data_IF_271872373869
#
_entry.id   IF_271872373869
#
_cell.length_a   1.000
_cell.length_b   1.000
_cell.length_c   1.000
_cell.angle_alpha   90.00
_cell.angle_beta   90.00
_cell.angle_gamma   90.00
#
_symmetry.space_group_name_H-M   'P 1'
#
loop_
_entity.id
_entity.type
_entity.pdbx_description
1 polymer ?
#
# COMPACT_ATOMS: atom_id res chain seq x y z
N UNK A 1 -14.77 -9.58 -40.67
CA UNK A 1 -14.30 -10.53 -39.29
C UNK A 1 -14.10 -9.21 -38.28
N UNK A 2 -14.87 -9.81 -37.38
CA UNK A 2 -14.87 -9.08 -36.09
C UNK A 2 -13.82 -9.65 -35.83
N UNK A 3 -13.12 -8.80 -35.39
CA UNK A 3 -11.39 -8.97 -34.54
C UNK A 3 -12.21 -8.95 -32.91
N UNK A 4 -12.32 -10.38 -32.47
CA UNK A 4 -12.47 -10.17 -31.01
C UNK A 4 -11.75 -9.53 -30.05
N UNK A 5 -13.04 -8.08 -29.88
CA UNK A 5 -12.31 -6.74 -29.00
C UNK A 5 -11.84 -7.32 -28.04
N UNK A 6 -12.67 -8.67 -27.47
CA UNK A 6 -12.20 -9.28 -25.86
C UNK A 6 -10.57 -9.75 -26.49
N UNK A 7 -10.63 -10.27 -26.81
CA UNK A 7 -8.62 -10.46 -27.11
C UNK A 7 -8.15 -9.40 -27.57
N UNK A 8 -7.95 -8.26 -27.93
CA UNK A 8 -7.85 -7.02 -28.16
C UNK A 8 -7.75 -6.37 -26.81
N UNK A 9 -8.46 -6.34 -26.27
CA UNK A 9 -8.58 -5.66 -24.54
C UNK A 9 -7.50 -6.43 -23.89
N UNK A 10 -7.82 -7.47 -23.99
CA UNK A 10 -6.58 -8.26 -22.87
C UNK A 10 -5.21 -8.39 -23.54
N UNK A 11 -5.08 -8.49 -24.69
CA UNK A 11 -3.50 -7.75 -25.77
C UNK A 11 -2.94 -6.69 -25.02
N UNK A 12 -3.71 -4.97 -24.78
CA UNK A 12 -3.75 -3.97 -24.56
C UNK A 12 -3.61 -4.53 -22.84
N UNK A 13 -4.43 -4.41 -22.10
CA UNK A 13 -4.25 -4.84 -20.81
C UNK A 13 -2.74 -5.02 -20.61
N UNK A 14 -2.33 -6.51 -20.70
CA UNK A 14 -1.10 -7.37 -20.88
C UNK A 14 0.13 -5.99 -21.32
N UNK A 15 -0.36 -5.04 -22.41
CA UNK A 15 0.59 -4.34 -22.97
C UNK A 15 1.10 -3.05 -21.37
N UNK A 16 -0.30 -2.79 -20.92
CA UNK A 16 0.14 -2.04 -20.21
C UNK A 16 0.01 -2.26 -19.11
N UNK A 17 -0.03 -3.54 -18.45
CA UNK A 17 0.98 -4.12 -17.42
C UNK A 17 2.32 -3.92 -17.19
N UNK A 18 3.08 -4.27 -18.46
CA UNK A 18 4.34 -4.46 -18.93
C UNK A 18 5.13 -2.91 -19.17
N UNK A 19 4.18 -1.75 -18.81
CA UNK A 19 4.65 -0.66 -19.14
C UNK A 19 4.64 -0.57 -20.85
N UNK A 20 4.44 -0.96 -21.57
CA UNK A 20 4.00 -0.85 -22.93
C UNK A 20 3.02 -0.09 -23.31
N UNK A 21 3.04 1.60 -23.18
CA UNK A 21 1.95 2.26 -23.41
C UNK A 21 1.83 2.09 -24.96
N UNK A 22 2.80 1.69 -25.48
CA UNK A 22 2.82 1.99 -27.00
C UNK A 22 2.32 0.94 -27.99
N UNK A 23 2.17 -0.67 -27.47
CA UNK A 23 1.92 -1.42 -27.21
C UNK A 23 0.11 -1.20 -27.35
N UNK A 24 -0.36 -0.70 -26.29
CA UNK A 24 -1.75 -0.49 -25.98
C UNK A 24 -2.43 0.19 -26.71
N UNK A 25 -1.52 1.85 -27.59
CA UNK A 25 -2.10 2.36 -28.07
C UNK A 25 -2.08 2.09 -29.61
N UNK A 26 -1.25 1.27 -29.82
CA UNK A 26 -1.52 0.34 -31.36
C UNK A 26 -2.30 -0.41 -31.17
N UNK A 27 -3.45 -1.11 -30.32
CA UNK A 27 -3.99 -2.22 -30.29
C UNK A 27 -5.19 -0.85 -30.24
N UNK A 28 -5.28 0.01 -30.02
CA UNK A 28 -6.59 1.40 -30.02
C UNK A 28 -6.19 1.33 -31.44
N UNK A 29 -5.57 1.72 -32.27
CA UNK A 29 -5.92 2.47 -33.47
C UNK A 29 -5.66 1.23 -34.18
N UNK A 30 -5.61 -0.22 -33.98
CA UNK A 30 -6.28 -1.05 -34.88
C UNK A 30 -7.63 -1.44 -34.69
N UNK A 31 -7.91 -1.55 -33.26
CA UNK A 31 -9.51 -1.14 -33.00
C UNK A 31 -10.50 -0.12 -34.32
N UNK A 32 -9.38 0.97 -33.82
CA UNK A 32 -10.29 2.39 -34.41
C UNK A 32 -10.40 2.08 -35.84
N UNK A 33 -9.44 1.26 -36.67
CA UNK A 33 -9.09 0.98 -38.05
C UNK A 33 -10.50 0.18 -38.55
N UNK A 34 -10.43 -0.97 -37.66
CA UNK A 34 -11.03 -1.89 -37.90
C UNK A 34 -12.87 -1.38 -37.83
N UNK A 35 -13.09 -0.35 -37.19
CA UNK A 35 -14.48 0.41 -37.53
C UNK A 35 -15.57 -0.41 -35.87
N UNK A 36 -14.84 -0.15 -35.43
CA UNK A 36 -15.35 -0.48 -33.65
C UNK A 36 -15.91 0.75 -33.24
N UNK A 37 -17.84 0.56 -33.18
CA UNK A 37 -17.85 1.62 -32.63
C UNK A 37 -17.44 2.58 -31.56
N UNK A 38 -17.78 4.30 -31.70
CA UNK A 38 -17.20 4.62 -30.87
C UNK A 38 -17.70 4.94 -29.34
N UNK A 39 -19.37 3.95 -29.40
CA UNK A 39 -20.14 3.96 -28.01
C UNK A 39 -20.10 2.32 -27.95
N UNK A 40 -18.99 1.77 -28.21
CA UNK A 40 -18.74 0.09 -27.96
C UNK A 40 -18.35 0.20 -26.15
N UNK A 41 -18.71 -0.36 -25.58
CA UNK A 41 -18.02 -0.52 -24.00
C UNK A 41 -17.28 -0.50 -23.65
N UNK A 42 -16.52 -1.84 -24.98
CA UNK A 42 -14.81 -2.41 -24.56
C UNK A 42 -14.11 -1.62 -25.01
N UNK A 43 -14.46 -0.72 -26.33
CA UNK A 43 -13.69 0.46 -27.00
C UNK A 43 -13.63 1.55 -26.32
N UNK A 44 -14.29 1.75 -25.22
CA UNK A 44 -14.44 2.88 -24.48
C UNK A 44 -13.51 2.21 -23.11
N UNK A 45 -13.98 1.38 -22.74
CA UNK A 45 -12.96 0.86 -21.60
C UNK A 45 -11.62 1.00 -21.96
N UNK A 46 -10.84 -0.17 -23.09
CA UNK A 46 -9.59 0.24 -23.45
C UNK A 46 -9.17 1.60 -23.60
N UNK A 47 -9.79 2.59 -23.93
CA UNK A 47 -9.46 3.91 -23.74
C UNK A 47 -9.30 4.83 -22.40
N UNK A 48 -10.28 4.53 -21.70
CA UNK A 48 -9.99 4.73 -20.44
C UNK A 48 -8.48 3.95 -20.06
N UNK A 49 -8.64 2.72 -19.68
CA UNK A 49 -6.71 2.33 -19.57
C UNK A 49 -5.67 2.63 -19.94
N UNK A 50 -6.02 3.23 -21.65
CA UNK A 50 -4.79 4.47 -22.40
C UNK A 50 -4.67 5.75 -21.50
N UNK A 51 -5.70 6.08 -21.56
CA UNK A 51 -5.70 7.49 -20.80
C UNK A 51 -5.08 7.36 -19.00
N UNK A 52 -5.84 6.49 -18.87
CA UNK A 52 -4.49 6.48 -17.44
C UNK A 52 -3.23 6.01 -17.25
N UNK A 53 -2.92 5.23 -18.17
CA UNK A 53 -1.50 4.64 -18.15
C UNK A 53 -0.89 6.10 -18.92
N UNK A 54 -1.67 6.86 -19.53
CA UNK A 54 -0.64 8.36 -19.83
C UNK A 54 -0.54 9.24 -18.78
N UNK A 55 -1.62 9.17 -17.74
CA UNK A 55 -1.56 10.27 -16.50
C UNK A 55 -2.59 11.08 -16.72
N UNK A 56 -3.69 10.90 -17.73
CA UNK A 56 -4.65 11.70 -18.21
C UNK A 56 -5.85 11.33 -17.22
N UNK A 57 -6.19 11.47 -16.10
CA UNK A 57 -6.91 10.93 -15.22
C UNK A 57 -8.82 11.48 -15.78
N UNK A 58 -8.41 12.54 -16.15
CA UNK A 58 -9.83 12.95 -16.82
C UNK A 58 -10.49 12.61 -18.05
N UNK A 59 -9.69 12.23 -18.66
CA UNK A 59 -9.92 11.57 -20.20
C UNK A 59 -10.29 10.07 -19.81
N UNK A 60 -9.54 9.50 -18.67
CA UNK A 60 -10.11 8.01 -18.31
C UNK A 60 -11.03 8.22 -17.49
N UNK A 61 -11.26 8.53 -16.88
CA UNK A 61 -12.99 8.54 -15.90
C UNK A 61 -13.90 9.16 -16.87
N UNK A 62 -13.90 10.32 -18.19
CA UNK A 62 -14.81 10.40 -19.14
C UNK A 62 -15.17 8.94 -19.63
N UNK A 63 -14.21 8.37 -19.92
CA UNK A 63 -14.28 6.83 -21.02
C UNK A 63 -15.11 5.76 -19.84
N UNK A 64 -14.30 5.30 -18.74
CA UNK A 64 -15.75 4.57 -18.17
C UNK A 64 -16.55 5.15 -18.10
N UNK A 65 -16.45 6.29 -17.60
CA UNK A 65 -18.33 6.66 -17.22
C UNK A 65 -18.88 6.43 -18.19
N UNK A 66 -18.47 6.60 -19.62
CA UNK A 66 -19.19 6.69 -20.54
C UNK A 66 -19.25 5.13 -21.09
N UNK A 67 -18.22 4.32 -20.47
CA UNK A 67 -18.24 3.17 -20.80
C UNK A 67 -19.62 1.93 -20.11
N UNK A 68 -19.76 2.74 -18.81
CA UNK A 68 -20.77 2.62 -17.65
C UNK A 68 -22.18 2.50 -18.09
N UNK A 69 -22.26 3.85 -18.74
CA UNK A 69 -23.29 4.04 -19.03
C UNK A 69 -23.72 3.12 -20.26
N UNK A 70 -23.60 2.31 -20.61
CA UNK A 70 -23.88 1.30 -21.77
C UNK A 70 -24.57 0.12 -21.51
N UNK A 71 -24.06 0.17 -19.99
CA UNK A 71 -24.56 -1.17 -19.27
C UNK A 71 -23.55 -2.48 -19.35
N UNK A 72 -22.58 -2.11 -19.68
CA UNK A 72 -21.73 -3.51 -20.42
C UNK A 72 -22.11 -4.83 -19.73
N UNK A 73 -22.25 -6.12 -20.23
CA UNK A 73 -22.07 -7.26 -19.81
C UNK A 73 -20.85 -7.98 -19.33
N UNK A 74 -19.80 -7.43 -19.44
CA UNK A 74 -18.82 -8.15 -19.15
C UNK A 74 -17.86 -7.23 -17.64
N UNK A 75 -17.99 -7.71 -16.25
CA UNK A 75 -17.51 -8.02 -15.16
C UNK A 75 -16.49 -6.71 -14.95
N UNK A 76 -15.14 -6.79 -15.91
CA UNK A 76 -13.68 -6.62 -15.82
C UNK A 76 -13.87 -5.16 -16.10
N UNK A 77 -15.71 -4.15 -16.69
CA UNK A 77 -15.33 -2.64 -17.33
C UNK A 77 -15.92 -2.31 -15.54
N UNK A 78 -16.67 -2.82 -15.21
CA UNK A 78 -17.18 -2.16 -13.37
C UNK A 78 -15.65 -2.45 -12.38
N UNK A 79 -15.07 -3.48 -12.79
CA UNK A 79 -13.69 -3.48 -11.65
C UNK A 79 -12.65 -2.73 -11.84
N UNK A 80 -11.99 -2.82 -13.18
CA UNK A 80 -11.20 -1.51 -13.67
C UNK A 80 -11.79 -0.40 -13.33
N UNK A 81 -13.33 0.15 -13.71
CA UNK A 81 -13.54 1.53 -13.12
C UNK A 81 -13.47 1.83 -11.36
N UNK A 82 -14.03 0.93 -10.32
CA UNK A 82 -13.72 0.66 -9.22
C UNK A 82 -12.39 1.13 -9.15
N UNK A 83 -11.75 -0.11 -9.40
CA UNK A 83 -9.89 0.38 -9.12
C UNK A 83 -9.65 2.14 -9.17
N UNK A 84 -9.98 2.18 -10.77
CA UNK A 84 -9.69 3.67 -11.36
C UNK A 84 -10.15 5.00 -10.28
N UNK A 85 -12.04 4.29 -9.90
CA UNK A 85 -12.18 5.50 -8.68
C UNK A 85 -11.39 5.58 -7.52
N UNK A 86 -10.84 4.36 -6.91
CA UNK A 86 -10.39 3.92 -6.00
C UNK A 86 -9.27 4.75 -5.36
N UNK A 87 -8.47 4.74 -6.41
CA UNK A 87 -6.79 5.48 -6.90
C UNK A 87 -7.33 6.54 -7.05
N UNK A 88 -8.16 7.34 -7.26
CA UNK A 88 -8.46 8.55 -7.51
C UNK A 88 -9.25 8.97 -5.80
N UNK A 89 -9.25 8.06 -4.73
CA UNK A 89 -9.92 8.51 -3.87
C UNK A 89 -11.19 8.73 -3.85
N UNK A 90 -11.92 8.50 -4.69
CA UNK A 90 -13.25 8.72 -5.10
C UNK A 90 -14.46 7.32 -4.70
N UNK A 91 -13.81 7.02 -3.33
CA UNK A 91 -14.46 5.99 -2.59
C UNK A 91 -15.45 6.04 -3.03
N UNK A 92 -16.74 6.85 -3.00
CA UNK A 92 -17.87 6.71 -3.21
C UNK A 92 -18.60 6.23 -4.81
N UNK A 93 -17.84 6.77 -5.63
CA UNK A 93 -17.93 6.20 -7.22
C UNK A 93 -17.61 4.90 -6.89
N UNK A 94 -16.71 4.36 -6.65
CA UNK A 94 -15.85 2.86 -6.89
C UNK A 94 -16.67 1.89 -5.77
N UNK A 95 -17.41 2.29 -4.33
CA UNK A 95 -18.42 1.61 -4.34
C UNK A 95 -19.38 1.46 -4.89
N UNK A 96 -20.32 2.42 -5.41
CA UNK A 96 -21.30 2.68 -6.51
C UNK A 96 -20.88 1.63 -7.49
N UNK A 97 -20.50 1.56 -8.22
CA UNK A 97 -19.67 0.77 -9.31
C UNK A 97 -19.78 -0.43 -9.04
N UNK A 98 -19.40 -0.82 -7.90
CA UNK A 98 -19.01 -2.01 -7.61
C UNK A 98 -20.18 -2.83 -6.83
N UNK A 99 -20.85 -2.14 -6.35
CA UNK A 99 -22.20 -3.57 -5.53
C UNK A 99 -23.08 -3.34 -6.58
N UNK A 100 -23.13 -2.03 -8.06
CA UNK A 100 -24.13 -2.27 -8.74
C UNK A 100 -23.54 -3.51 -10.10
N UNK A 101 -22.14 -3.72 -9.59
CA UNK A 101 -21.87 -5.04 -10.57
C UNK A 101 -22.63 -6.11 -9.89
N UNK A 102 -21.96 -6.28 -8.47
CA UNK A 102 -22.63 -7.42 -7.62
C UNK A 102 -24.14 -7.70 -7.56
N UNK A 103 -24.96 -6.69 -7.46
CA UNK A 103 -26.74 -6.74 -7.62
C UNK A 103 -26.95 -7.11 -8.95
N UNK A 104 -26.36 -7.47 -9.92
CA UNK A 104 -26.55 -8.50 -11.42
C UNK A 104 -26.68 -9.78 -11.20
N UNK A 105 -25.83 -10.70 -9.87
CA UNK A 105 -26.18 -11.74 -9.42
C UNK A 105 -25.91 -13.28 -10.21
N UNK A 106 -24.94 -12.68 -11.07
CA UNK A 106 -24.99 -13.78 -12.36
C UNK A 106 -23.19 -13.48 -12.72
N UNK A 107 -22.37 -13.53 -11.60
CA UNK A 107 -21.03 -13.74 -11.81
C UNK A 107 -20.14 -14.92 -11.57
N UNK A 108 -19.37 -15.06 -12.34
CA UNK A 108 -18.15 -16.20 -12.17
C UNK A 108 -17.56 -16.14 -11.08
N UNK A 109 -16.47 -17.47 -10.12
CA UNK A 109 -16.69 -17.06 -8.85
C UNK A 109 -15.27 -16.03 -9.11
N UNK A 110 -14.60 -16.17 -9.62
CA UNK A 110 -13.37 -15.29 -9.48
C UNK A 110 -13.49 -13.54 -10.08
N UNK A 111 -14.59 -13.23 -11.17
CA UNK A 111 -15.00 -11.56 -10.92
C UNK A 111 -15.72 -11.49 -9.87
N UNK A 112 -16.34 -12.38 -9.06
CA UNK A 112 -17.37 -11.59 -7.91
C UNK A 112 -16.33 -11.97 -7.00
N UNK A 113 -14.96 -12.45 -6.58
CA UNK A 113 -14.70 -12.51 -5.65
C UNK A 113 -13.09 -11.61 -5.72
N UNK A 114 -12.92 -10.72 -6.65
CA UNK A 114 -12.21 -9.48 -7.36
C UNK A 114 -13.04 -8.17 -6.79
N UNK A 115 -14.78 -8.44 -7.14
CA UNK A 115 -15.66 -7.08 -7.07
C UNK A 115 -15.44 -6.85 -5.45
N UNK A 116 -15.73 -8.29 -4.48
CA UNK A 116 -15.95 -8.43 -2.69
C UNK A 116 -14.43 -7.84 -2.69
N UNK A 117 -13.81 -8.24 -3.15
CA UNK A 117 -12.25 -7.79 -2.38
C UNK A 117 -12.04 -6.41 -2.40
N UNK A 118 -11.85 -5.95 -3.54
CA UNK A 118 -12.18 -4.37 -3.89
C UNK A 118 -13.02 -3.65 -3.47
N UNK A 119 -14.42 -3.80 -3.15
CA UNK A 119 -15.46 -3.33 -2.41
C UNK A 119 -15.17 -3.22 -0.91
N UNK A 120 -14.75 -4.10 -0.41
CA UNK A 120 -13.88 -5.01 0.84
C UNK A 120 -12.92 -3.78 1.34
N UNK A 121 -12.15 -3.51 0.27
CA UNK A 121 -10.80 -2.57 0.73
C UNK A 121 -11.20 -1.23 0.27
N UNK A 122 -11.68 -0.84 -0.44
CA UNK A 122 -12.89 0.62 -0.38
C UNK A 122 -13.61 0.98 0.54
N UNK A 123 -14.39 0.22 1.05
CA UNK A 123 -14.99 0.15 2.47
C UNK A 123 -14.15 0.11 3.76
N UNK A 124 -13.01 -0.04 3.61
CA UNK A 124 -12.01 0.41 4.79
C UNK A 124 -11.07 1.15 4.53
N UNK A 125 -10.84 2.15 3.38
CA UNK A 125 -10.28 3.38 3.33
C UNK A 125 -11.36 4.34 2.95
N UNK A 126 -12.43 4.53 3.56
CA UNK A 126 -13.34 5.37 3.15
C UNK A 126 -13.18 6.47 4.35
N UNK A 127 -13.66 7.47 4.46
CA UNK A 127 -13.67 8.37 5.64
C UNK A 127 -14.37 8.14 6.92
N UNK A 128 -15.52 6.90 5.95
CA UNK A 128 -16.54 6.41 7.60
C UNK A 128 -16.00 4.91 7.40
N UNK A 129 -14.90 3.82 7.54
CA UNK A 129 -14.76 2.66 7.61
C UNK A 129 -15.85 1.96 8.81
N UNK A 130 -16.64 0.84 7.53
CA UNK A 130 -17.11 -0.32 8.10
C UNK A 130 -16.34 -1.44 8.54
N UNK A 131 -15.15 -1.81 9.00
CA UNK A 131 -14.54 -3.13 8.91
C UNK A 131 -15.76 -4.39 9.08
N UNK A 132 -17.07 -4.64 10.01
CA UNK A 132 -17.95 -5.28 10.06
C UNK A 132 -18.36 -6.07 8.62
N UNK A 133 -18.75 -4.31 8.01
CA UNK A 133 -19.20 -5.16 6.75
C UNK A 133 -18.08 -4.96 5.56
N UNK A 134 -16.78 -4.78 5.62
CA UNK A 134 -15.82 -5.57 4.95
C UNK A 134 -15.64 -7.21 5.20
N UNK A 135 -15.83 -7.42 6.33
CA UNK A 135 -15.93 -9.00 6.68
C UNK A 135 -17.00 -9.94 6.25
N UNK A 136 -18.41 -9.35 6.16
CA UNK A 136 -19.84 -9.95 5.37
C UNK A 136 -19.05 -9.99 3.76
N UNK A 137 -18.87 -8.94 3.20
CA UNK A 137 -18.49 -9.14 2.14
C UNK A 137 -17.23 -9.82 2.04
N UNK A 138 -16.34 -10.26 2.59
CA UNK A 138 -15.09 -10.94 2.23
C UNK A 138 -15.74 -12.60 2.30
N UNK A 139 -16.85 -12.50 3.23
CA UNK A 139 -17.38 -13.90 3.32
C UNK A 139 -18.46 -14.48 2.69
N UNK A 140 -18.78 -13.71 1.58
CA UNK A 140 -19.64 -13.65 -0.02
C UNK A 140 -18.48 -14.52 -1.16
N UNK A 141 -16.95 -14.22 -0.36
CA UNK A 141 -16.12 -14.88 -1.36
C UNK A 141 -15.98 -16.25 -1.53
N UNK A 142 -15.73 -16.86 -2.60
CA UNK A 142 -15.93 -18.27 -2.77
C UNK A 142 -14.40 -18.88 -1.95
N UNK A 143 -15.46 -20.04 -1.15
CA UNK A 143 -14.15 -20.88 -0.04
C UNK A 143 -12.34 -21.13 -0.63
N UNK A 144 -13.00 -21.74 -2.34
CA UNK A 144 -11.87 -22.18 -3.06
C UNK A 144 -11.11 -21.25 -3.01
N UNK A 145 -11.17 -19.81 -3.31
CA UNK A 145 -10.18 -18.33 -3.66
C UNK A 145 -9.63 -17.83 -2.57
N UNK A 146 -10.61 -18.16 -1.07
CA UNK A 146 -10.16 -17.83 0.11
C UNK A 146 -8.84 -18.21 0.48
N UNK A 147 -7.70 -18.70 0.02
CA UNK A 147 -6.38 -19.64 -0.07
C UNK A 147 -6.00 -17.75 -0.81
N UNK A 148 -6.08 -16.89 -0.99
CA UNK A 148 -5.26 -16.21 -1.96
C UNK A 148 -4.99 -15.04 -1.16
N UNK A 149 -3.61 -14.64 -1.34
CA UNK A 149 -2.69 -13.71 -0.26
C UNK A 149 -3.87 -11.86 -0.04
N UNK A 150 -4.35 -11.88 -1.09
CA UNK A 150 -5.44 -10.50 -0.73
C UNK A 150 -6.09 -10.73 -0.35
N UNK A 151 -6.83 -11.85 -0.38
CA UNK A 151 -7.87 -12.04 0.74
C UNK A 151 -7.71 -12.42 1.94
N UNK A 152 -6.67 -12.89 2.52
CA UNK A 152 -5.91 -13.04 3.55
C UNK A 152 -5.78 -12.26 4.14
N UNK A 153 -5.24 -10.79 3.49
CA UNK A 153 -4.70 -10.03 4.36
C UNK A 153 -5.81 -8.91 3.86
N UNK A 154 -6.52 -8.48 3.43
CA UNK A 154 -7.73 -7.72 3.26
C UNK A 154 -8.55 -8.28 4.87
N UNK A 155 -8.87 -9.40 4.91
CA UNK A 155 -9.50 -10.12 5.88
C UNK A 155 -8.92 -9.83 7.30
N UNK A 156 -7.36 -9.67 7.31
CA UNK A 156 -6.76 -9.85 8.56
C UNK A 156 -6.97 -8.11 9.16
N UNK A 157 -6.58 -7.38 8.08
CA UNK A 157 -7.03 -6.09 8.10
C UNK A 157 -8.16 -5.17 8.43
N UNK A 158 -8.80 -6.04 8.49
CA UNK A 158 -10.43 -5.68 9.00
C UNK A 158 -10.54 -6.42 10.43
N UNK A 159 -10.31 -7.49 10.48
CA UNK A 159 -10.09 -7.99 11.77
C UNK A 159 -9.13 -7.78 12.94
N UNK A 160 -8.07 -6.82 12.35
CA UNK A 160 -7.32 -6.41 13.09
C UNK A 160 -8.31 -4.57 13.73
N UNK A 161 -8.60 -3.98 12.43
CA UNK A 161 -9.34 -2.53 13.15
C UNK A 161 -10.55 -3.05 14.25
N UNK A 162 -10.76 -4.18 14.59
CA UNK A 162 -11.78 -4.32 14.98
C UNK A 162 -11.60 -5.25 16.56
N UNK A 163 -9.79 -4.86 16.61
CA UNK A 163 -9.07 -5.65 18.03
C UNK A 163 -9.71 -7.62 18.02
N UNK A 164 -9.85 -8.18 16.92
CA UNK A 164 -10.31 -9.29 17.03
C UNK A 164 -8.83 -9.75 16.50
N UNK A 165 -7.57 -9.33 17.40
CA UNK A 165 -6.13 -9.39 16.82
C UNK A 165 -6.38 -11.47 16.71
N UNK A 166 -6.61 -11.91 17.85
CA UNK A 166 -6.74 -13.06 17.98
C UNK A 166 -7.43 -14.06 16.59
N UNK A 167 -8.39 -13.74 16.19
CA UNK A 167 -8.56 -14.58 14.39
C UNK A 167 -7.66 -13.89 13.40
N UNK A 168 -7.24 -13.11 13.45
CA UNK A 168 -6.45 -12.40 12.93
C UNK A 168 -4.81 -13.25 12.79
N UNK A 169 -4.26 -13.07 13.63
CA UNK A 169 -2.87 -14.00 13.93
C UNK A 169 -3.03 -15.45 13.72
N UNK A 170 -4.27 -16.19 13.80
CA UNK A 170 -4.84 -17.42 13.23
C UNK A 170 -4.63 -18.11 11.98
N UNK A 171 -5.46 -16.56 11.19
CA UNK A 171 -5.56 -16.63 10.15
C UNK A 171 -4.38 -16.45 9.18
N UNK A 172 -3.38 -15.48 9.69
CA UNK A 172 -1.83 -15.05 8.97
C UNK A 172 -1.03 -16.35 9.57
N UNK A 173 -1.07 -16.98 10.49
CA UNK A 173 -0.08 -17.91 10.92
C UNK A 173 -0.13 -19.10 10.09
N UNK A 174 -1.74 -19.22 9.50
CA UNK A 174 -2.39 -20.51 8.47
C UNK A 174 -1.82 -20.09 7.20
N UNK A 175 -1.37 -19.02 6.90
CA UNK A 175 -1.40 -18.15 5.66
C UNK A 175 0.45 -18.64 5.12
N UNK A 176 1.38 -17.84 6.47
CA UNK A 176 2.71 -17.73 6.46
C UNK A 176 3.26 -19.10 6.27
N UNK A 177 2.65 -20.11 6.86
CA UNK A 177 2.74 -21.89 7.19
C UNK A 177 2.67 -22.60 5.58
N UNK A 178 1.70 -21.66 4.81
CA UNK A 178 1.63 -22.67 3.62
C UNK A 178 2.40 -22.14 2.53
N UNK A 179 2.73 -20.31 2.44
CA UNK A 179 3.94 -20.19 1.35
C UNK A 179 5.32 -20.23 2.55
N UNK A 180 5.62 -21.27 3.02
CA UNK A 180 6.83 -21.65 3.83
C UNK A 180 8.03 -21.80 2.69
N UNK A 181 7.89 -21.87 1.37
CA UNK A 181 8.86 -21.53 0.25
C UNK A 181 8.33 -20.40 -0.73
N UNK A 182 9.36 -19.73 -0.92
CA UNK A 182 9.74 -18.32 -1.71
C UNK A 182 9.15 -17.30 -1.03
N UNK A 183 9.45 -15.75 -1.40
CA UNK A 183 9.56 -14.53 -0.85
C UNK A 183 8.23 -13.78 -0.98
N UNK A 184 7.54 -14.91 -1.21
CA UNK A 184 5.72 -14.37 -1.24
C UNK A 184 5.25 -13.64 -0.01
N UNK A 185 5.49 -14.30 1.30
CA UNK A 185 4.99 -14.20 2.52
C UNK A 185 5.59 -13.01 3.02
N UNK A 186 6.11 -12.27 3.10
CA UNK A 186 6.59 -11.10 3.31
C UNK A 186 5.80 -10.18 3.48
N UNK A 187 4.28 -9.87 2.76
CA UNK A 187 3.55 -8.72 3.43
C UNK A 187 2.46 -9.61 4.47
N UNK A 188 2.83 -10.74 4.03
CA UNK A 188 1.80 -11.76 5.46
C UNK A 188 2.45 -11.72 7.01
N UNK A 189 3.85 -11.72 6.68
CA UNK A 189 4.72 -11.64 7.77
C UNK A 189 4.73 -10.71 7.90
N UNK A 190 4.89 -9.43 7.49
CA UNK A 190 4.47 -8.13 8.03
C UNK A 190 3.18 -7.71 9.06
N UNK A 191 1.90 -8.16 8.57
CA UNK A 191 0.88 -7.84 9.19
C UNK A 191 0.73 -8.85 10.14
N UNK A 192 1.76 -10.27 10.26
CA UNK A 192 1.29 -11.14 11.46
C UNK A 192 1.99 -10.34 12.44
N UNK A 193 3.29 -9.58 12.42
CA UNK A 193 4.22 -9.22 13.09
C UNK A 193 3.60 -7.97 14.13
N UNK A 194 3.33 -7.32 13.19
CA UNK A 194 2.65 -6.17 13.52
C UNK A 194 0.86 -6.17 14.63
N UNK A 195 0.14 -7.32 13.93
CA UNK A 195 -0.98 -7.64 14.74
C UNK A 195 -0.58 -8.63 15.76
N UNK A 196 0.46 -9.05 16.46
CA UNK A 196 0.93 -9.60 17.34
C UNK A 196 1.03 -8.59 18.33
N UNK A 197 2.02 -7.16 17.93
CA UNK A 197 2.35 -6.22 18.91
C UNK A 197 0.76 -5.61 19.47
N UNK A 198 0.15 -5.33 18.38
CA UNK A 198 -1.74 -4.98 18.57
C UNK A 198 -2.11 -5.24 19.39
N UNK A 199 -1.84 -6.92 19.40
CA UNK A 199 -2.33 -7.89 20.41
C UNK A 199 -1.27 -7.76 21.83
N UNK A 200 -0.45 -7.36 22.19
CA UNK A 200 0.26 -7.25 23.05
C UNK A 200 1.36 -8.27 23.66
N UNK A 201 1.47 -8.96 22.45
CA UNK A 201 2.28 -10.25 22.67
C UNK A 201 4.01 -9.54 21.45
N UNK A 202 4.31 -8.47 22.14
CA UNK A 202 5.73 -8.16 21.52
C UNK A 202 6.69 -8.97 21.39
N UNK A 203 6.41 -9.80 22.26
CA UNK A 203 7.80 -11.17 22.11
C UNK A 203 7.83 -11.59 20.71
N UNK A 204 6.43 -12.30 20.32
CA UNK A 204 6.37 -13.09 19.43
C UNK A 204 5.66 -11.81 18.39
N UNK A 205 5.65 -10.64 17.72
CA UNK A 205 5.68 -9.65 17.12
C UNK A 205 7.01 -9.38 16.71
N UNK A 206 7.96 -8.95 17.73
CA UNK A 206 9.66 -8.85 17.35
C UNK A 206 10.28 -10.16 16.60
N UNK A 207 9.85 -11.59 17.17
CA UNK A 207 10.16 -12.31 16.07
C UNK A 207 10.18 -12.45 15.25
N UNK A 208 8.89 -12.44 14.91
CA UNK A 208 8.17 -12.34 13.00
C UNK A 208 8.94 -11.25 12.85
N UNK A 209 9.33 -9.96 13.15
CA UNK A 209 9.32 -8.98 12.14
C UNK A 209 10.56 -8.97 11.86
N UNK A 210 11.63 -9.79 12.91
CA UNK A 210 12.74 -9.92 12.97
C UNK A 210 13.00 -11.18 11.59
N UNK A 211 12.39 -12.07 11.57
CA UNK A 211 12.41 -12.99 10.42
C UNK A 211 12.21 -12.66 8.93
N UNK A 212 10.71 -11.29 8.87
CA UNK A 212 10.39 -10.79 7.63
C UNK A 212 12.10 -9.92 7.05
N UNK A 213 12.62 -9.35 8.07
CA UNK A 213 14.03 -8.52 7.86
C UNK A 213 15.08 -9.38 7.22
N UNK A 214 15.07 -11.04 7.68
CA UNK A 214 15.60 -11.78 7.67
C UNK A 214 15.74 -11.56 5.61
N UNK A 215 14.35 -12.23 5.58
CA UNK A 215 13.82 -12.47 4.13
C UNK A 215 14.22 -11.07 3.57
N UNK A 216 13.57 -10.08 3.82
CA UNK A 216 13.63 -9.42 2.45
C UNK A 216 15.33 -8.78 2.48
N UNK A 217 16.32 -8.78 3.36
CA UNK A 217 17.96 -8.79 3.70
C UNK A 217 18.22 -9.60 2.71
N UNK A 218 17.86 -10.63 3.09
CA UNK A 218 18.34 -11.99 1.61
C UNK A 218 18.01 -12.02 0.13
N UNK A 219 16.83 -11.00 -0.14
CA UNK A 219 16.19 -10.73 -1.28
C UNK A 219 17.11 -9.91 -2.40
N UNK A 220 17.58 -8.61 -1.41
CA UNK A 220 18.36 -7.88 -2.11
C UNK A 220 19.81 -8.37 -2.42
N UNK A 221 20.25 -9.15 -1.80
CA UNK A 221 21.77 -9.97 -2.39
C UNK A 221 22.48 -8.64 -1.65
N UNK A 222 22.52 -7.87 -0.68
CA UNK A 222 23.84 -6.77 -0.44
C UNK A 222 23.34 -6.85 1.57
N UNK A 223 24.84 -7.09 1.95
CA UNK A 223 24.59 -7.65 3.37
C UNK A 223 23.94 -6.06 4.11
N UNK A 224 23.23 -6.50 5.09
CA UNK A 224 22.36 -5.11 5.42
C UNK A 224 23.46 -4.47 6.15
N UNK A 225 24.79 -5.10 6.86
CA UNK A 225 25.35 -4.01 7.59
C UNK A 225 26.39 -3.63 7.04
N UNK A 226 26.18 -3.55 5.26
CA UNK A 226 27.13 -2.88 4.70
C UNK A 226 27.26 -1.76 4.51
N UNK A 227 28.18 -0.65 4.76
CA UNK A 227 28.29 0.74 4.54
C UNK A 227 27.49 1.35 3.84
N UNK A 228 27.35 2.53 3.73
CA UNK A 228 26.48 3.47 2.80
C UNK A 228 27.78 4.14 2.33
N UNK A 229 28.00 4.06 1.13
CA UNK A 229 28.76 5.60 0.54
C UNK A 229 29.08 6.28 1.36
N UNK A 230 30.49 7.20 1.03
CA UNK A 230 30.54 8.36 2.00
C UNK A 230 29.73 9.69 1.38
N UNK A 231 29.79 9.59 0.49
CA UNK A 231 29.07 10.84 -0.42
C UNK A 231 27.83 10.97 -0.55
N UNK A 232 27.23 9.44 -0.38
CA UNK A 232 25.78 9.59 -0.54
C UNK A 232 24.67 9.79 1.26
N UNK A 233 25.87 9.13 1.94
CA UNK A 233 25.72 9.71 3.58
C UNK A 233 25.82 10.90 3.53
N UNK A 234 26.96 11.44 3.40
CA UNK A 234 26.94 13.14 3.67
C UNK A 234 25.56 13.89 2.73
N UNK A 235 25.46 12.92 1.76
CA UNK A 235 24.01 13.99 1.19
C UNK A 235 22.78 14.00 2.33
N UNK A 236 22.59 12.50 2.53
CA UNK A 236 21.67 12.51 3.53
C UNK A 236 21.41 13.27 4.68
N UNK A 237 22.55 13.51 5.33
CA UNK A 237 22.38 13.92 6.20
C UNK A 237 22.26 15.73 5.86
N UNK A 238 22.85 16.16 5.35
CA UNK A 238 22.14 17.48 4.69
C UNK A 238 21.28 17.73 4.33
N UNK A 239 20.43 16.57 3.52
CA UNK A 239 18.90 17.21 3.55
C UNK A 239 17.99 16.75 4.61
N UNK A 240 18.42 15.90 5.26
CA UNK A 240 17.77 15.58 6.68
C UNK A 240 17.76 16.81 7.56
N UNK A 241 19.20 17.37 7.64
CA UNK A 241 19.20 18.71 8.42
C UNK A 241 18.35 20.05 7.86
N UNK A 242 18.21 19.75 6.41
CA UNK A 242 17.56 20.89 5.70
C UNK A 242 16.20 21.18 5.96
N UNK A 243 15.77 19.60 6.01
CA UNK A 243 14.43 19.18 5.99
C UNK A 243 14.29 19.55 8.11
N UNK A 244 14.85 19.38 8.72
CA UNK A 244 14.35 19.14 10.12
C UNK A 244 14.95 21.18 10.12
N UNK A 245 15.23 22.17 9.69
CA UNK A 245 15.48 23.56 9.86
C UNK A 245 14.10 23.83 9.19
N UNK A 246 13.44 23.49 8.04
CA UNK A 246 11.72 23.90 7.46
C UNK A 246 10.97 23.58 8.70
N UNK A 247 11.21 22.51 9.85
CA UNK A 247 9.95 22.11 10.88
C UNK A 247 10.01 23.34 11.38
N UNK A 248 8.53 23.39 12.04
CA UNK A 248 8.21 24.47 13.01
C UNK A 248 9.28 24.33 14.74
N UNK A 249 9.38 25.77 14.49
CA UNK A 249 10.26 26.08 15.67
C UNK A 249 10.13 24.99 16.71
N UNK A 250 9.12 24.48 17.32
CA UNK A 250 8.94 23.78 18.79
C UNK A 250 9.35 22.11 18.55
N UNK A 251 8.96 21.88 17.15
CA UNK A 251 9.93 20.35 16.83
C UNK A 251 11.18 20.40 16.55
N UNK A 252 11.64 21.61 15.63
CA UNK A 252 13.47 21.91 15.65
C UNK A 252 13.84 21.34 16.52
N UNK A 253 13.49 22.50 17.78
CA UNK A 253 14.18 22.70 19.32
C UNK A 253 14.21 21.18 19.54
N UNK A 254 13.25 20.02 19.60
CA UNK A 254 13.01 18.80 19.78
C UNK A 254 14.49 18.38 19.52
N UNK A 255 14.53 18.37 18.02
CA UNK A 255 15.19 17.31 17.31
C UNK A 255 16.87 17.84 17.04
N UNK A 256 17.08 19.04 16.69
CA UNK A 256 18.45 20.35 16.42
C UNK A 256 19.96 19.42 16.74
N UNK A 257 19.40 18.93 18.48
CA UNK A 257 20.78 18.55 19.00
C UNK A 257 20.97 17.06 18.93
N UNK A 258 20.09 16.21 18.16
CA UNK A 258 20.17 14.64 17.98
C UNK A 258 21.40 14.70 16.95
N UNK A 259 22.48 13.53 17.50
CA UNK A 259 23.38 13.26 16.23
C UNK A 259 22.45 12.54 15.37
N UNK A 260 23.08 12.52 14.15
CA UNK A 260 22.51 11.93 12.97
C UNK A 260 23.42 11.02 12.17
N UNK A 261 23.21 9.97 12.17
CA UNK A 261 23.78 8.60 11.68
C UNK A 261 22.78 8.19 10.54
N UNK A 262 23.17 7.69 9.14
CA UNK A 262 23.04 6.58 8.52
C UNK A 262 22.84 5.29 8.45
N UNK A 263 22.53 4.20 8.54
CA UNK A 263 22.09 2.95 8.22
C UNK A 263 21.75 2.91 7.22
N UNK A 264 22.19 1.15 6.32
CA UNK A 264 21.21 1.43 5.18
C UNK A 264 19.81 0.32 5.23
N UNK A 265 19.63 -0.36 6.17
CA UNK A 265 18.56 -1.43 6.50
C UNK A 265 18.22 -1.18 8.41
N UNK A 266 16.99 -0.97 8.54
CA UNK A 266 16.67 -0.85 9.92
C UNK A 266 17.51 -2.09 10.61
N UNK A 267 18.39 -2.29 11.66
CA UNK A 267 19.04 -3.19 12.55
C UNK A 267 18.35 -3.70 13.58
N UNK A 268 18.53 -5.20 13.76
CA UNK A 268 17.54 -5.86 14.31
C UNK A 268 17.73 -5.44 16.23
N UNK A 269 18.44 -4.73 16.50
CA UNK A 269 18.53 -3.89 18.05
C UNK A 269 17.39 -2.92 17.93
N UNK A 270 17.28 -2.30 16.51
CA UNK A 270 15.81 -1.44 16.84
C UNK A 270 14.75 -2.26 16.65
N UNK A 271 14.29 -3.21 15.84
CA UNK A 271 13.41 -3.76 15.82
C UNK A 271 12.78 -4.04 17.37
N UNK A 272 13.73 -4.77 17.75
CA UNK A 272 14.02 -4.94 19.48
C UNK A 272 13.62 -4.20 20.19
N UNK A 273 14.02 -2.94 19.54
CA UNK A 273 13.69 -1.77 20.86
C UNK A 273 12.04 -1.31 19.99
N UNK A 274 11.17 -1.64 19.35
CA UNK A 274 10.08 -1.50 18.95
C UNK A 274 10.11 -1.03 17.82
N UNK A 275 11.36 -0.64 16.90
CA UNK A 275 11.30 -0.37 15.75
C UNK A 275 10.32 -0.69 14.38
N UNK A 276 9.76 -0.52 13.84
CA UNK A 276 8.83 -1.09 12.37
C UNK A 276 10.59 -1.40 11.30
N UNK A 277 10.49 -2.65 11.25
CA UNK A 277 11.48 -3.62 9.96
C UNK A 277 11.43 -2.74 8.97
N UNK A 278 10.19 -1.77 8.73
CA UNK A 278 10.04 -0.71 7.05
C UNK A 278 10.19 0.23 7.40
N UNK A 279 10.84 1.26 9.00
CA UNK A 279 10.66 2.36 9.26
C UNK A 279 11.74 3.21 7.84
N UNK A 280 11.91 4.41 7.28
CA UNK A 280 12.84 5.50 7.22
C UNK A 280 13.47 5.92 7.89
N UNK A 281 13.20 6.52 9.25
CA UNK A 281 13.58 7.21 9.93
C UNK A 281 13.31 6.45 11.21
N UNK A 282 14.34 6.46 12.50
CA UNK A 282 13.46 5.75 13.51
C UNK A 282 14.86 6.68 15.00
N UNK A 283 14.17 7.41 15.75
CA UNK A 283 14.25 8.21 16.40
C UNK A 283 14.86 7.09 17.66
N UNK A 284 16.57 7.03 18.00
CA UNK A 284 16.96 6.28 19.15
C UNK A 284 16.54 7.25 20.47
N UNK A 285 16.56 6.63 21.77
CA UNK A 285 16.82 7.13 22.86
C UNK A 285 15.24 5.95 24.03
N UNK A 286 15.01 7.37 25.03
CA UNK A 286 13.69 6.72 25.47
C UNK A 286 12.63 7.34 25.74
N UNK A 287 11.58 6.84 25.10
CA UNK A 287 10.44 7.94 24.57
C UNK A 287 9.51 8.21 26.19
N UNK A 288 8.58 9.30 25.38
CA UNK A 288 7.51 9.57 26.49
C UNK A 288 6.51 8.11 26.91
N UNK A 289 6.47 8.12 28.07
CA UNK A 289 5.73 7.19 28.61
C UNK A 289 4.22 7.48 28.10
N UNK A 290 3.50 6.31 27.92
CA UNK A 290 2.15 6.02 27.53
C UNK A 290 0.61 6.47 28.41
N UNK A 291 1.87 6.85 29.47
CA UNK A 291 0.55 7.83 30.75
C UNK A 291 1.11 8.84 31.28
N UNK A 292 0.54 9.39 32.50
CA UNK A 292 1.01 10.52 33.60
C UNK A 292 2.25 10.20 34.48
N UNK A 293 2.78 8.77 34.05
CA UNK A 293 3.76 8.21 34.73
C UNK A 293 5.06 9.80 34.28
N UNK A 294 5.63 10.26 35.81
CA UNK A 294 6.83 11.05 35.54
C UNK A 294 8.00 10.51 34.41
N UNK A 295 8.26 11.45 33.00
CA UNK A 295 9.22 11.52 32.64
C UNK A 295 9.36 11.63 31.52
N UNK A 296 10.20 12.39 31.44
CA UNK A 296 10.49 13.03 29.86
C UNK A 296 11.04 12.48 28.88
N UNK A 297 10.34 12.42 27.54
CA UNK A 297 11.06 12.09 26.33
C UNK A 297 12.69 12.39 26.34
N UNK A 298 13.79 11.19 25.67
CA UNK A 298 14.81 11.60 25.79
C UNK A 298 15.63 11.25 24.18
N UNK A 299 15.74 11.92 23.35
CA UNK A 299 16.08 12.09 22.57
C UNK A 299 17.92 11.75 22.43
N UNK A 300 18.40 10.40 21.90
CA UNK A 300 19.64 10.26 21.92
C UNK A 300 20.57 10.26 20.29
N UNK A 301 19.34 10.15 19.30
CA UNK A 301 19.92 9.63 18.20
C UNK A 301 18.81 9.87 17.13
N UNK A 302 18.79 10.21 16.16
CA UNK A 302 18.22 10.15 14.79
C UNK A 302 18.43 8.88 13.51
N UNK A 303 18.05 8.08 13.28
CA UNK A 303 18.81 7.49 11.83
C UNK A 303 17.88 7.25 11.10
N UNK A 304 18.33 7.51 9.91
CA UNK A 304 17.82 7.51 8.94
C UNK A 304 18.38 5.62 7.93
N UNK A 305 17.32 4.94 7.59
CA UNK A 305 17.64 4.09 6.69
C UNK A 305 17.61 3.91 5.39
N UNK A 306 18.84 3.77 4.71
CA UNK A 306 18.48 4.35 3.37
C UNK A 306 18.37 3.49 2.66
N UNK A 307 18.47 2.26 2.30
CA UNK A 307 17.13 1.45 1.67
C UNK A 307 15.91 1.23 1.91
N UNK A 308 15.33 1.54 3.02
CA UNK A 308 13.86 1.68 3.64
C UNK A 308 13.38 3.39 3.01
N UNK A 309 13.83 4.25 2.95
CA UNK A 309 14.12 5.66 2.51
C UNK A 309 14.04 5.83 0.69
N UNK A 310 14.84 5.06 0.39
CA UNK A 310 14.77 4.55 -1.13
C UNK A 310 13.59 3.49 -2.00
N UNK A 311 13.36 3.04 -1.00
CA UNK A 311 11.76 2.17 -1.33
C UNK A 311 10.70 2.53 -1.00
N UNK A 312 10.97 3.72 -0.25
CA UNK A 312 9.12 4.44 0.19
C UNK A 312 9.52 5.60 -0.73
N UNK A 313 10.09 5.49 -2.04
CA UNK A 313 9.77 7.04 -3.11
C UNK A 313 10.21 6.32 -4.56
N UNK A 314 9.17 6.53 -4.90
CA UNK A 314 9.63 6.65 -6.64
C UNK A 314 10.49 7.48 -7.63
N UNK A 315 10.63 8.80 -7.09
CA UNK A 315 11.22 9.54 -7.80
C UNK A 315 12.53 10.15 -6.40
N UNK A 316 13.65 11.25 -6.73
CA UNK A 316 15.09 11.25 -5.44
C UNK A 316 13.78 12.76 -5.35
N UNK A 317 13.14 13.51 -6.08
CA UNK A 317 12.75 14.74 -5.69
C UNK A 317 11.15 15.11 -4.77
N UNK A 318 11.10 13.33 -3.98
CA UNK A 318 9.76 13.17 -2.98
C UNK A 318 10.89 12.78 -2.16
N UNK A 319 12.09 13.12 -1.91
CA UNK A 319 13.06 11.82 -0.49
C UNK A 319 12.57 13.25 0.43
N UNK A 320 12.31 14.35 0.41
CA UNK A 320 12.72 15.39 1.34
C UNK A 320 11.13 15.24 1.82
N UNK A 321 9.98 14.83 1.41
CA UNK A 321 8.97 14.75 1.76
C UNK A 321 8.86 13.38 2.58
N UNK A 322 9.45 12.78 2.07
CA UNK A 322 9.04 11.46 2.79
C UNK A 322 9.96 10.97 3.94
N UNK A 323 11.32 11.73 4.39
CA UNK A 323 11.83 12.50 5.52
C UNK A 323 11.29 13.17 6.11
N UNK A 324 10.12 13.99 5.97
CA UNK A 324 9.34 14.50 6.78
C UNK A 324 8.52 13.59 7.30
N UNK A 325 7.74 12.94 6.18
CA UNK A 325 6.62 11.73 6.75
C UNK A 325 7.07 10.72 7.96
N UNK A 326 8.34 10.60 7.55
CA UNK A 326 8.79 9.20 8.77
C UNK A 326 9.08 9.98 9.85
N UNK A 327 9.51 11.38 9.91
CA UNK A 327 9.99 12.16 11.18
C UNK A 327 8.26 12.22 11.83
N UNK A 328 7.10 12.89 11.00
CA UNK A 328 5.69 12.74 12.01
C UNK A 328 5.45 11.60 12.39
N UNK A 329 5.75 10.31 11.85
CA UNK A 329 5.61 9.01 12.75
C UNK A 329 6.49 8.55 13.86
N UNK A 330 7.68 9.40 13.65
CA UNK A 330 8.39 9.21 14.68
C UNK A 330 8.34 9.73 16.41
N UNK A 331 7.63 11.07 16.03
CA UNK A 331 7.42 12.14 16.65
C UNK A 331 6.14 11.82 17.64
N UNK A 332 5.22 11.38 16.90
CA UNK A 332 3.96 10.53 17.28
C UNK A 332 4.35 9.28 18.48
N UNK A 333 5.11 8.71 17.79
CA UNK A 333 5.32 7.54 18.48
C UNK A 333 6.63 7.60 19.82
N UNK A 334 7.19 8.89 19.60
CA UNK A 334 8.51 8.74 20.38
C UNK A 334 8.45 9.83 21.56
N UNK A 335 7.19 11.04 21.09
CA UNK A 335 6.76 11.89 22.05
C UNK A 335 5.21 12.63 22.44
N UNK A 336 4.62 11.01 21.85
CA UNK A 336 2.91 11.32 21.88
C UNK A 336 2.49 12.52 21.59
N UNK A 337 2.91 12.98 20.42
CA UNK A 337 2.39 14.18 20.01
C UNK A 337 1.42 13.88 18.89
N UNK A 338 -0.23 13.88 18.89
CA UNK A 338 -0.71 13.68 18.44
C UNK A 338 -0.86 15.39 16.99
N UNK A 339 -1.15 15.05 15.89
CA UNK A 339 -1.75 15.81 14.96
C UNK A 339 -0.95 17.40 14.85
N UNK A 340 0.15 17.71 14.64
CA UNK A 340 1.29 18.54 14.14
C UNK A 340 1.03 18.94 12.77
N UNK A 341 0.44 18.32 12.05
CA UNK A 341 0.32 18.93 10.57
C UNK A 341 -0.96 18.59 10.22
N UNK A 342 -1.76 19.33 10.15
CA UNK A 342 -3.04 19.72 9.31
C UNK A 342 -2.20 20.42 7.81
N UNK A 343 -2.55 20.11 7.07
CA UNK A 343 -1.69 20.39 5.37
C UNK A 343 -1.14 20.52 5.16
N UNK A 344 -0.03 19.92 4.73
CA UNK A 344 1.03 19.84 3.48
C UNK A 344 0.32 19.28 2.63
#
# INVERSE_FOLDING_TARGET
MSHDLRASLNEAHAALERGDLNGALKVLDIASKAGVAADDPNFLHLQGLVAWAQGDADAAVANFTAALETEPDDPQVYIEAGELFADLMDFDAAEDVLRKLLERGELEPEPAAEAYLLLAQVRLAHEDPDPEESLELLDEVDPELRADPAWISMRAAALSELDRHAESIELLVAAVEREADEGSASELLYQLGLTQRQAGDDAAGTETLLELRRRDVAAVGVAADSPVPAEERDDLVRRLEEVLESLPDQILKLLATAPIAIQRWVGEDHIRAGADPRAAIYFEGTPAPDDDADGEAKLEGIVVFRDMLAASIDDDDELDDAMVEAIVEELDRFYDIDGLVPGM
#
